data_IF_233943192158
#
_entry.id   IF_233943192158
#
_cell.length_a   1.000
_cell.length_b   1.000
_cell.length_c   1.000
_cell.angle_alpha   90.00
_cell.angle_beta   90.00
_cell.angle_gamma   90.00
#
_symmetry.space_group_name_H-M   'P 1'
#
loop_
_entity.id
_entity.type
_entity.pdbx_description
1 polymer ?
#
# COMPACT_ATOMS: atom_id res chain seq x y z
N UNK A 1 -14.36 -9.34 -18.55
CA UNK A 1 -13.02 -8.85 -18.52
C UNK A 1 -11.77 -9.46 -17.48
N UNK A 2 -11.15 -9.62 -17.73
CA UNK A 2 -9.87 -10.66 -16.86
C UNK A 2 -9.64 -8.99 -15.97
N UNK A 3 -10.04 -9.55 -14.75
CA UNK A 3 -9.90 -8.83 -13.62
C UNK A 3 -8.09 -9.22 -13.12
N UNK A 4 -7.58 -8.27 -13.12
CA UNK A 4 -5.86 -7.99 -13.16
C UNK A 4 -6.23 -8.02 -11.36
N UNK A 5 -5.34 -9.78 -11.02
CA UNK A 5 -4.86 -9.13 -9.72
C UNK A 5 -4.37 -9.03 -9.24
N UNK A 6 -4.66 -7.51 -8.34
CA UNK A 6 -2.99 -6.73 -7.75
C UNK A 6 -2.97 -7.53 -6.11
N UNK A 7 -1.53 -7.31 -6.29
CA UNK A 7 -0.84 -8.08 -4.89
C UNK A 7 -0.10 -6.82 -4.25
N UNK A 8 -0.52 -6.65 -2.70
CA UNK A 8 0.11 -5.62 -2.12
C UNK A 8 0.73 -6.41 -0.70
N UNK A 9 2.10 -6.02 -1.46
CA UNK A 9 3.14 -6.46 -0.03
C UNK A 9 3.50 -5.04 0.90
N UNK A 10 3.67 -5.40 1.65
CA UNK A 10 3.67 -4.25 2.92
C UNK A 10 4.70 -4.99 3.88
N UNK A 11 5.83 -3.55 4.52
CA UNK A 11 7.13 -4.36 4.86
C UNK A 11 6.47 -3.15 5.99
N UNK A 12 7.06 -4.01 7.39
CA UNK A 12 6.72 -3.04 8.68
C UNK A 12 7.89 -2.68 9.70
N UNK A 13 7.86 -1.32 10.02
CA UNK A 13 8.35 -0.94 10.87
C UNK A 13 8.26 -0.04 11.93
N UNK A 14 8.46 0.45 12.78
CA UNK A 14 7.93 1.38 13.99
C UNK A 14 7.58 2.58 13.48
N UNK A 15 8.20 3.25 12.77
CA UNK A 15 8.22 4.24 11.94
C UNK A 15 6.86 4.18 10.56
N UNK A 16 7.29 3.21 9.94
CA UNK A 16 7.05 3.54 8.52
C UNK A 16 6.52 2.16 8.11
N UNK A 17 5.72 2.13 6.94
CA UNK A 17 5.27 0.91 5.98
C UNK A 17 5.62 1.22 4.59
N UNK A 18 6.79 -0.15 4.14
CA UNK A 18 6.64 -0.02 3.00
C UNK A 18 5.89 -0.68 2.16
N UNK A 19 4.67 0.15 0.91
CA UNK A 19 4.41 -0.63 0.19
C UNK A 19 4.62 -0.78 -1.08
N UNK A 20 4.53 -2.14 -2.15
CA UNK A 20 4.60 -2.60 -3.19
C UNK A 20 3.65 -3.19 -3.66
N UNK A 21 3.13 -2.65 -4.91
CA UNK A 21 1.70 -2.84 -5.28
C UNK A 21 2.47 -4.11 -7.07
N UNK A 22 2.04 -5.31 -7.24
CA UNK A 22 2.20 -6.08 -8.01
C UNK A 22 0.83 -5.64 -8.80
N UNK A 23 0.74 -6.25 -10.38
CA UNK A 23 1.51 -6.27 -11.30
C UNK A 23 2.36 -4.55 -11.85
N UNK A 24 1.24 -3.09 -10.95
CA UNK A 24 1.96 -1.84 -10.91
C UNK A 24 3.34 -1.26 -11.33
N UNK A 25 4.17 -2.00 -10.53
CA UNK A 25 5.52 -1.70 -9.99
C UNK A 25 5.00 -0.38 -9.00
N UNK A 26 3.99 -0.04 -8.71
CA UNK A 26 4.08 1.12 -7.45
C UNK A 26 4.46 1.05 -6.40
N UNK A 27 5.76 1.86 -5.31
CA UNK A 27 6.01 1.36 -4.54
C UNK A 27 5.71 2.93 -3.76
N UNK A 28 5.79 2.68 -2.40
CA UNK A 28 5.14 4.18 -1.67
C UNK A 28 5.74 3.72 -0.14
N UNK A 29 5.77 4.54 0.44
CA UNK A 29 6.36 4.86 1.81
C UNK A 29 5.00 5.53 3.23
N UNK A 30 4.63 5.27 3.74
CA UNK A 30 4.03 5.58 4.72
C UNK A 30 4.73 5.92 6.40
N UNK A 31 4.12 6.63 7.04
CA UNK A 31 3.93 6.82 8.20
C UNK A 31 3.37 5.52 8.65
N UNK A 32 4.29 5.02 9.92
CA UNK A 32 3.27 3.91 11.05
C UNK A 32 2.13 4.92 12.03
N UNK A 33 1.37 5.70 11.36
CA UNK A 33 0.60 6.17 12.76
C UNK A 33 -1.15 5.80 12.06
N UNK A 34 -2.12 6.16 12.49
CA UNK A 34 -3.59 5.63 12.10
C UNK A 34 -3.86 6.88 10.68
N UNK A 35 -3.79 7.95 10.88
CA UNK A 35 -4.12 8.80 9.58
C UNK A 35 -3.64 8.42 8.56
N UNK A 36 -2.02 8.01 7.98
CA UNK A 36 -1.62 8.22 6.98
C UNK A 36 -1.52 6.50 7.13
N UNK A 37 -2.22 5.25 7.44
CA UNK A 37 -2.68 4.04 7.29
C UNK A 37 -4.18 4.52 7.02
N UNK A 38 -5.03 4.68 7.41
CA UNK A 38 -6.28 5.38 6.58
C UNK A 38 -5.90 6.03 5.19
N UNK A 39 -5.26 6.67 5.35
CA UNK A 39 -4.78 7.12 3.94
C UNK A 39 -4.50 6.53 2.99
N UNK A 40 -3.62 5.31 3.00
CA UNK A 40 -3.03 4.04 2.76
C UNK A 40 -4.82 2.97 2.11
N UNK A 41 -5.06 3.03 3.31
CA UNK A 41 -6.53 2.52 2.47
C UNK A 41 -7.32 2.88 1.47
N UNK A 42 -7.52 4.49 1.57
CA UNK A 42 -8.39 5.10 0.80
C UNK A 42 -7.32 5.11 -0.59
N UNK A 43 -6.23 5.51 -0.51
CA UNK A 43 -5.30 4.75 -2.06
C UNK A 43 -6.00 3.64 -2.60
N UNK A 44 -5.78 2.74 -1.92
CA UNK A 44 -5.39 0.61 -2.12
C UNK A 44 -6.91 0.60 -2.72
N UNK A 45 -8.35 1.13 -2.38
CA UNK A 45 -9.61 1.38 -2.94
C UNK A 45 -9.70 2.00 -4.14
N UNK A 46 -9.06 2.81 -4.87
CA UNK A 46 -9.24 3.79 -5.90
C UNK A 46 -8.70 2.96 -7.18
#
# INVERSE_FOLDING_TARGET
MDYISQWVGIDVSKATLDVYIRPMGKAFQFANTETEIANLVKQLQS
#
